data_IF_321303869019
#
_entry.id   IF_321303869019
#
_cell.length_a   1.000
_cell.length_b   1.000
_cell.length_c   1.000
_cell.angle_alpha   90.00
_cell.angle_beta   90.00
_cell.angle_gamma   90.00
#
_symmetry.space_group_name_H-M   'P 1'
#
loop_
_entity.id
_entity.type
_entity.pdbx_description
1 polymer ?
#
# COMPACT_ATOMS: atom_id res chain seq x y z
N UNK A 1 17.55 8.19 -18.35
CA UNK A 1 16.91 7.42 -19.34
C UNK A 1 14.93 8.01 -18.27
N UNK A 2 14.33 8.98 -19.36
CA UNK A 2 13.26 9.63 -18.51
C UNK A 2 12.27 8.31 -17.89
N UNK A 3 11.10 8.61 -17.74
CA UNK A 3 9.95 7.64 -16.50
C UNK A 3 9.05 7.15 -18.05
N UNK A 4 8.94 8.21 -18.47
CA UNK A 4 8.42 7.77 -19.77
C UNK A 4 9.14 6.91 -20.62
N UNK A 5 10.27 6.74 -21.25
CA UNK A 5 11.21 5.80 -22.07
C UNK A 5 11.04 4.15 -21.11
N UNK A 6 11.11 4.59 -19.59
CA UNK A 6 10.73 3.14 -18.71
C UNK A 6 9.45 2.84 -19.09
N UNK A 7 8.48 3.21 -19.27
CA UNK A 7 6.87 2.66 -19.31
C UNK A 7 6.80 2.23 -20.70
N UNK A 8 7.16 3.00 -22.01
CA UNK A 8 6.95 2.38 -23.06
C UNK A 8 7.55 0.88 -23.32
N UNK A 9 8.90 1.16 -22.76
CA UNK A 9 9.99 0.05 -22.33
C UNK A 9 9.57 -1.50 -21.96
N UNK A 10 8.48 -1.28 -21.37
CA UNK A 10 7.95 -2.12 -19.75
C UNK A 10 6.85 -2.65 -20.71
N UNK A 11 5.54 -1.32 -21.24
CA UNK A 11 4.56 -1.75 -22.09
C UNK A 11 4.77 -2.91 -23.10
N UNK A 12 5.97 -2.64 -23.75
CA UNK A 12 6.40 -3.49 -24.89
C UNK A 12 6.80 -5.17 -24.16
N UNK A 13 7.50 -4.83 -23.43
CA UNK A 13 8.02 -6.31 -22.64
C UNK A 13 6.58 -7.09 -21.95
N UNK A 14 5.87 -6.25 -21.26
CA UNK A 14 4.44 -6.82 -20.76
C UNK A 14 3.74 -7.48 -22.22
N UNK A 15 3.43 -6.77 -23.29
CA UNK A 15 2.93 -7.58 -24.09
C UNK A 15 3.53 -8.74 -25.13
N UNK A 16 4.65 -8.58 -24.65
CA UNK A 16 5.86 -10.35 -25.30
C UNK A 16 5.87 -11.31 -24.25
N UNK A 17 5.20 -10.98 -23.00
CA UNK A 17 5.67 -12.16 -21.95
C UNK A 17 4.29 -12.69 -21.01
N UNK A 18 2.80 -11.76 -22.21
CA UNK A 18 1.80 -12.67 -21.76
C UNK A 18 1.78 -13.46 -22.48
N UNK A 19 2.20 -14.38 -21.93
CA UNK A 19 1.19 -15.87 -21.08
C UNK A 19 2.63 -16.72 -20.47
N UNK A 20 3.16 -16.21 -19.95
CA UNK A 20 3.84 -17.81 -19.14
C UNK A 20 3.93 -16.79 -17.47
N UNK A 21 3.08 -17.95 -17.05
CA UNK A 21 2.78 -17.95 -15.43
C UNK A 21 4.01 -17.81 -14.45
N UNK A 22 4.59 -16.66 -14.01
CA UNK A 22 5.52 -16.08 -13.22
C UNK A 22 4.77 -15.82 -11.90
N UNK A 23 3.15 -15.56 -11.66
CA UNK A 23 3.04 -15.31 -10.50
C UNK A 23 1.53 -15.98 -10.20
N UNK A 24 1.87 -16.94 -9.51
CA UNK A 24 0.55 -18.02 -8.89
C UNK A 24 -0.80 -17.12 -8.40
N UNK A 25 -1.39 -17.89 -8.04
CA UNK A 25 -2.42 -17.39 -7.19
C UNK A 25 -2.40 -16.97 -5.77
N UNK A 26 -1.53 -18.88 -5.34
CA UNK A 26 -1.26 -18.25 -3.90
C UNK A 26 -0.39 -17.46 -3.61
N UNK A 27 0.65 -16.99 -3.93
CA UNK A 27 1.52 -16.03 -3.86
C UNK A 27 0.66 -14.22 -4.29
N UNK A 28 -0.47 -14.30 -5.19
CA UNK A 28 -1.12 -13.34 -4.95
C UNK A 28 -2.31 -12.67 -3.60
N UNK A 29 -2.79 -13.90 -3.14
CA UNK A 29 -3.24 -14.39 -1.84
C UNK A 29 -2.20 -13.68 -0.52
N UNK A 30 -1.27 -14.25 -0.57
CA UNK A 30 -0.53 -14.01 0.26
C UNK A 30 0.40 -12.34 0.60
N UNK A 31 0.14 -11.69 -0.87
CA UNK A 31 0.21 -10.54 -0.73
C UNK A 31 -1.14 -9.82 -0.54
N UNK A 32 -1.94 -9.93 -0.33
CA UNK A 32 -3.50 -9.35 0.14
C UNK A 32 -2.96 -8.71 1.30
N UNK A 33 -3.56 -6.87 1.40
CA UNK A 33 -3.76 -6.69 2.60
C UNK A 33 -5.03 -6.59 2.25
N UNK A 34 -6.02 -7.56 3.34
CA UNK A 34 -7.39 -7.58 3.18
C UNK A 34 -8.28 -6.54 4.05
N UNK A 35 -9.18 -5.67 3.50
CA UNK A 35 -9.27 -4.37 3.85
C UNK A 35 -10.50 -4.60 4.17
N UNK A 36 -10.95 -3.64 5.15
CA UNK A 36 -12.57 -3.27 5.41
C UNK A 36 -12.43 -2.01 6.42
N UNK A 37 -12.25 -1.03 5.56
CA UNK A 37 -12.54 0.49 5.91
C UNK A 37 -13.92 1.09 5.76
N UNK A 38 -15.01 0.55 6.80
CA UNK A 38 -16.27 0.96 6.72
C UNK A 38 -16.03 1.18 8.63
N UNK A 39 -16.81 3.02 8.94
CA UNK A 39 -16.90 3.31 9.94
C UNK A 39 -17.76 2.77 11.16
N UNK A 40 -18.69 1.95 10.29
CA UNK A 40 -19.58 1.47 10.81
C UNK A 40 -19.92 -0.32 10.70
N UNK A 41 -18.65 -0.63 10.56
CA UNK A 41 -18.18 -2.17 10.39
C UNK A 41 -19.05 -3.07 11.84
N UNK A 42 -19.37 -3.86 11.44
CA UNK A 42 -19.98 -4.50 12.67
C UNK A 42 -19.13 -6.12 13.11
N UNK A 43 -19.41 -6.33 14.49
CA UNK A 43 -18.27 -6.94 14.94
C UNK A 43 -18.63 -8.42 14.22
N UNK A 44 -19.78 -8.77 13.55
CA UNK A 44 -19.67 -10.34 12.82
C UNK A 44 -18.93 -9.91 11.86
N UNK A 45 -18.32 -8.95 10.46
CA UNK A 45 -18.18 -8.39 9.88
C UNK A 45 -16.61 -8.50 9.90
N UNK A 46 -15.99 -8.01 11.00
CA UNK A 46 -15.07 -7.68 11.52
C UNK A 46 -14.23 -9.61 12.05
N UNK A 47 -15.29 -10.19 12.51
CA UNK A 47 -14.65 -11.55 12.86
C UNK A 47 -14.70 -12.49 11.70
N UNK A 48 -15.25 -11.99 10.72
CA UNK A 48 -15.31 -12.57 9.66
C UNK A 48 -14.13 -12.59 8.78
N UNK A 49 -13.93 -11.10 8.55
CA UNK A 49 -12.90 -10.85 7.98
C UNK A 49 -11.52 -11.45 8.61
N UNK A 50 -11.60 -11.07 10.10
CA UNK A 50 -9.91 -12.22 10.69
C UNK A 50 -10.35 -13.55 10.23
N UNK A 51 -11.46 -14.07 10.32
CA UNK A 51 -10.90 -15.88 9.95
C UNK A 51 -10.90 -16.20 8.30
N UNK A 52 -11.31 -15.19 7.60
CA UNK A 52 -10.87 -15.49 5.94
C UNK A 52 -9.47 -14.91 6.02
N UNK A 53 -9.03 -13.73 6.86
CA UNK A 53 -7.64 -13.93 6.22
C UNK A 53 -6.67 -14.63 7.01
N UNK A 54 -6.87 -14.96 7.76
CA UNK A 54 -6.08 -16.47 8.86
C UNK A 54 -6.28 -17.50 8.01
N UNK A 55 -7.16 -17.95 7.32
CA UNK A 55 -7.37 -19.03 6.59
C UNK A 55 -6.36 -19.03 5.51
N UNK A 56 -6.87 -18.05 5.20
CA UNK A 56 -6.00 -17.83 3.43
C UNK A 56 -4.48 -17.51 3.60
N UNK A 57 -4.02 -16.70 4.78
CA UNK A 57 -2.78 -16.63 4.86
C UNK A 57 -2.75 -15.33 4.13
N UNK A 58 -3.16 -14.26 4.05
CA UNK A 58 -3.20 -12.83 3.58
C UNK A 58 -2.00 -12.46 4.61
N UNK A 59 -1.22 -11.10 3.69
CA UNK A 59 -0.40 -10.64 4.14
C UNK A 59 -0.59 -9.87 5.46
N UNK A 60 -1.96 -8.86 5.41
CA UNK A 60 -1.94 -8.40 6.47
C UNK A 60 -3.61 -8.02 6.16
N UNK A 61 -4.26 -8.04 7.48
CA UNK A 61 -5.88 -7.06 7.66
C UNK A 61 -5.06 -5.69 8.08
N UNK A 62 -6.24 -4.90 7.23
CA UNK A 62 -6.59 -3.02 7.48
C UNK A 62 -7.73 -3.27 7.73
N UNK A 63 -7.84 -2.32 8.81
CA UNK A 63 -9.15 -1.75 9.76
C UNK A 63 -9.29 -0.49 9.86
N UNK A 64 -10.17 0.40 10.51
CA UNK A 64 -9.88 1.76 11.05
C UNK A 64 -9.06 1.20 12.60
N UNK A 65 -8.45 2.06 13.19
CA UNK A 65 -8.13 2.40 14.40
C UNK A 65 -8.99 1.78 15.60
N UNK A 66 -10.37 2.44 15.28
CA UNK A 66 -11.39 2.18 16.26
C UNK A 66 -12.00 0.27 16.42
N UNK A 67 -11.45 -0.11 15.47
CA UNK A 67 -12.34 -1.47 15.24
C UNK A 67 -11.28 -2.13 15.76
N UNK A 68 -9.93 -1.80 15.91
CA UNK A 68 -8.65 -2.40 16.66
C UNK A 68 -9.17 -3.60 18.12
N UNK A 69 -9.70 -2.78 18.88
CA UNK A 69 -9.70 -3.50 20.21
C UNK A 69 -10.46 -5.02 19.70
N UNK A 70 -11.38 -5.44 18.87
CA UNK A 70 -12.90 -5.89 18.31
C UNK A 70 -11.79 -7.76 18.09
N UNK A 71 -10.20 -6.77 17.14
CA UNK A 71 -10.22 -8.11 16.76
C UNK A 71 -8.62 -8.14 17.14
N UNK A 72 -7.84 -7.80 18.41
CA UNK A 72 -6.86 -7.80 18.62
C UNK A 72 -6.91 -8.66 19.89
N UNK A 73 -6.41 -9.02 20.60
CA UNK A 73 -5.11 -9.90 20.11
C UNK A 73 -5.07 -10.59 19.16
N UNK A 74 -4.18 -10.40 18.24
CA UNK A 74 -3.93 -11.55 17.03
C UNK A 74 -2.31 -11.62 16.80
N UNK A 75 -2.23 -13.19 16.50
CA UNK A 75 -0.83 -12.86 16.18
C UNK A 75 0.10 -13.92 15.10
N UNK A 76 -0.93 -14.32 14.53
CA UNK A 76 -0.47 -15.17 13.05
C UNK A 76 -0.61 -14.45 11.63
N UNK A 77 -1.04 -12.97 12.07
CA UNK A 77 -1.23 -12.39 10.40
C UNK A 77 -0.91 -10.88 10.47
N UNK A 78 -0.08 -10.25 10.36
CA UNK A 78 -0.06 -8.43 10.40
C UNK A 78 -1.17 -7.81 10.50
N UNK A 79 -1.34 -6.85 11.18
CA UNK A 79 -2.43 -6.22 11.36
C UNK A 79 -1.96 -4.54 11.20
N UNK A 80 -2.40 -3.76 10.02
CA UNK A 80 -2.08 -2.43 9.88
C UNK A 80 -3.39 -1.91 9.95
N UNK A 81 -3.38 -0.56 10.55
CA UNK A 81 -4.80 0.36 10.58
C UNK A 81 -4.20 1.84 9.71
N UNK A 82 -5.09 2.17 9.13
CA UNK A 82 -5.07 3.99 8.35
C UNK A 82 -4.76 5.19 9.45
N UNK A 83 -3.67 6.07 9.43
CA UNK A 83 -3.81 7.42 9.81
C UNK A 83 -3.61 8.42 8.53
N UNK A 84 -4.40 9.56 9.55
CA UNK A 84 -4.45 10.58 8.29
C UNK A 84 -5.45 10.70 7.21
N UNK A 85 -6.23 9.26 7.38
CA UNK A 85 -7.08 8.93 6.50
C UNK A 85 -8.23 10.10 6.32
N UNK A 86 -9.01 9.71 5.23
CA UNK A 86 -8.48 9.47 3.75
C UNK A 86 -8.13 11.04 3.29
N UNK A 87 -7.94 11.80 3.59
CA UNK A 87 -7.88 13.23 3.14
C UNK A 87 -6.22 13.91 3.32
N UNK A 88 -6.29 13.40 4.20
CA UNK A 88 -4.11 13.89 4.50
C UNK A 88 -3.89 14.82 4.88
N UNK A 89 -5.28 15.58 5.96
CA UNK A 89 -5.14 16.42 6.53
C UNK A 89 -5.67 16.78 7.63
N UNK A 90 -5.26 15.29 9.05
CA UNK A 90 -5.46 16.05 9.97
C UNK A 90 -4.05 16.60 10.50
N UNK A 91 -4.13 17.13 11.97
CA UNK A 91 -2.85 17.81 12.58
C UNK A 91 -1.75 16.56 13.18
N UNK A 92 -0.77 16.65 13.07
CA UNK A 92 0.64 16.00 13.24
C UNK A 92 0.27 15.41 14.64
N UNK A 93 0.29 16.24 15.75
CA UNK A 93 -0.46 15.68 16.69
C UNK A 93 -0.99 14.67 16.76
N UNK A 94 -2.16 14.78 16.55
CA UNK A 94 -3.17 14.17 16.53
C UNK A 94 -3.07 12.65 15.60
N UNK A 95 -2.04 12.80 14.12
CA UNK A 95 -1.69 11.69 13.98
C UNK A 95 -0.47 10.81 14.50
N UNK A 96 0.30 11.25 15.10
CA UNK A 96 1.35 11.06 16.19
C UNK A 96 0.93 10.12 17.45
N UNK A 97 -0.17 10.83 18.27
CA UNK A 97 -1.08 10.25 18.89
C UNK A 97 -1.96 8.85 18.96
N UNK A 98 -2.64 9.22 17.35
CA UNK A 98 -3.44 7.48 16.88
C UNK A 98 -2.58 6.53 16.58
N UNK A 99 -0.77 6.73 16.08
CA UNK A 99 -0.27 5.59 15.84
C UNK A 99 0.28 5.08 17.16
N UNK A 100 0.88 6.00 18.47
CA UNK A 100 0.67 5.39 19.43
C UNK A 100 -0.01 4.59 20.34
N UNK A 101 -1.19 4.97 20.20
CA UNK A 101 -2.58 4.01 20.46
C UNK A 101 -2.94 3.35 19.70
N UNK A 102 -2.37 2.60 18.50
CA UNK A 102 -2.34 1.55 17.77
C UNK A 102 -1.13 0.53 18.22
N UNK A 103 0.47 1.36 18.05
CA UNK A 103 1.00 0.14 18.58
C UNK A 103 0.71 -0.68 19.86
N UNK A 104 0.21 0.74 21.02
CA UNK A 104 -0.33 0.13 22.43
C UNK A 104 -1.68 -0.88 22.35
N UNK A 105 -2.37 -1.29 21.01
CA UNK A 105 -3.38 -2.07 20.58
C UNK A 105 -2.17 -3.21 20.09
N UNK A 106 -1.27 -3.48 19.72
CA UNK A 106 -0.71 -4.55 18.95
C UNK A 106 -0.37 -4.28 17.43
N UNK A 107 -0.59 -3.42 16.62
CA UNK A 107 -0.70 -3.65 15.45
C UNK A 107 1.21 -3.27 14.91
N UNK A 108 0.88 -3.88 13.75
CA UNK A 108 2.57 -4.00 13.45
C UNK A 108 2.58 -3.16 11.98
N UNK A 109 1.44 -2.42 11.33
CA UNK A 109 1.84 -2.11 10.27
C UNK A 109 0.60 -1.01 10.39
N UNK A 110 1.43 0.31 10.05
CA UNK A 110 0.53 1.83 9.46
C UNK A 110 0.96 2.17 8.26
N UNK A 111 -0.97 2.12 7.84
CA UNK A 111 -0.80 3.12 6.62
C UNK A 111 -0.83 4.51 6.97
N UNK A 112 -0.26 5.47 6.55
CA UNK A 112 -0.36 6.44 6.97
C UNK A 112 -0.49 7.72 5.36
N UNK A 113 -1.77 8.19 5.36
CA UNK A 113 -1.55 9.41 4.37
C UNK A 113 -0.48 10.20 4.27
N UNK A 114 0.06 10.66 3.23
CA UNK A 114 0.35 11.75 3.09
C UNK A 114 -0.11 13.03 2.18
N UNK A 115 0.33 13.74 3.70
CA UNK A 115 -0.30 15.21 3.37
C UNK A 115 -0.15 15.73 1.77
N UNK A 116 -0.89 15.35 1.23
CA UNK A 116 -0.52 15.80 -0.46
C UNK A 116 -1.18 16.88 -1.12
N UNK A 117 -2.26 17.16 -0.23
CA UNK A 117 -2.78 18.88 -0.54
C UNK A 117 -1.89 19.43 -0.45
N UNK A 118 -0.82 19.66 0.88
CA UNK A 118 0.03 20.20 1.19
C UNK A 118 1.22 20.35 0.32
N UNK A 119 1.83 19.49 0.24
CA UNK A 119 2.57 18.59 -0.83
C UNK A 119 2.62 19.59 -2.09
N UNK A 120 1.14 18.90 -3.28
CA UNK A 120 0.92 19.52 -4.25
C UNK A 120 0.79 20.95 -4.56
N UNK A 121 0.73 21.90 -3.30
CA UNK A 121 0.38 23.52 -3.09
C UNK A 121 1.75 24.30 -3.19
N UNK A 122 2.53 22.89 -3.28
CA UNK A 122 4.01 23.51 -2.86
C UNK A 122 4.74 23.66 -1.52
N UNK A 123 4.24 23.38 -0.17
CA UNK A 123 4.65 23.41 0.72
C UNK A 123 5.49 21.75 1.11
N UNK A 124 6.02 21.53 0.25
CA UNK A 124 6.92 20.08 -0.10
C UNK A 124 7.66 19.52 1.19
N UNK A 125 7.86 21.22 1.75
CA UNK A 125 9.33 20.85 3.06
C UNK A 125 8.33 20.40 4.42
N UNK A 126 7.33 21.05 4.26
CA UNK A 126 6.24 20.89 5.51
C UNK A 126 5.63 19.52 5.63
N UNK A 127 4.95 19.03 4.31
CA UNK A 127 4.52 17.29 4.00
C UNK A 127 5.78 16.44 4.50
N UNK A 128 6.72 16.69 3.94
CA UNK A 128 8.01 15.77 4.22
C UNK A 128 8.25 15.61 5.64
N UNK A 129 8.61 16.90 6.35
CA UNK A 129 8.63 16.46 7.58
C UNK A 129 7.63 16.38 8.74
N UNK A 130 6.29 15.86 8.42
CA UNK A 130 5.53 15.74 8.80
C UNK A 130 5.74 13.60 8.89
N UNK A 131 5.74 14.01 7.28
CA UNK A 131 6.51 11.86 7.15
C UNK A 131 7.71 11.60 7.98
N UNK A 132 8.20 12.47 8.17
CA UNK A 132 9.45 11.77 8.90
C UNK A 132 9.16 11.97 10.45
N UNK A 133 8.72 12.71 10.84
CA UNK A 133 7.83 12.74 12.47
C UNK A 133 6.94 11.08 12.45
N UNK A 134 6.50 10.73 11.51
CA UNK A 134 5.42 9.44 11.22
C UNK A 134 6.76 8.32 11.28
N UNK A 135 7.51 8.58 10.24
CA UNK A 135 8.59 7.65 9.96
C UNK A 135 9.62 7.14 11.38
N UNK A 136 10.07 7.79 12.23
CA UNK A 136 10.58 8.30 13.23
C UNK A 136 9.89 7.48 14.73
N UNK A 137 8.49 7.71 14.73
CA UNK A 137 7.89 7.05 15.35
C UNK A 137 7.61 5.62 15.38
N UNK A 138 7.04 5.18 14.16
CA UNK A 138 6.94 3.74 13.66
C UNK A 138 8.25 3.60 13.80
N UNK A 139 9.22 3.68 13.56
CA UNK A 139 10.69 2.35 13.67
C UNK A 139 10.87 2.95 15.10
N UNK A 140 10.62 4.03 16.32
CA UNK A 140 10.71 3.20 17.65
C UNK A 140 9.52 2.56 17.82
N UNK A 141 8.82 2.91 17.14
CA UNK A 141 7.31 1.15 17.98
C UNK A 141 7.56 -0.25 16.84
N UNK A 142 8.67 -0.30 15.87
CA UNK A 142 8.56 -1.26 15.33
C UNK A 142 7.69 -2.00 14.89
N UNK A 143 6.93 -0.37 14.06
CA UNK A 143 5.78 -0.74 13.19
C UNK A 143 6.34 -0.37 11.34
N UNK A 144 5.81 -1.11 10.67
CA UNK A 144 6.13 -0.99 9.17
C UNK A 144 5.39 0.19 8.71
N UNK A 145 6.20 1.03 8.04
CA UNK A 145 5.19 1.99 7.57
C UNK A 145 4.87 2.50 6.04
N UNK A 146 3.77 2.68 5.85
CA UNK A 146 3.45 2.16 4.39
C UNK A 146 2.54 3.77 4.38
N UNK A 147 3.54 4.59 3.12
CA UNK A 147 3.30 5.67 2.66
C UNK A 147 2.07 6.13 1.89
N UNK A 148 0.66 6.49 2.13
CA UNK A 148 -0.09 6.43 0.95
C UNK A 148 -0.19 7.79 0.33
N UNK A 149 0.11 7.55 -1.59
CA UNK A 149 0.55 8.91 -2.12
C UNK A 149 -0.44 9.25 -2.23
N UNK A 150 -1.73 8.91 -2.06
CA UNK A 150 -2.75 9.33 -3.12
C UNK A 150 -2.90 9.68 -4.94
N UNK A 151 -2.04 8.30 -5.34
CA UNK A 151 -1.36 9.29 -6.66
C UNK A 151 -2.05 9.54 -7.75
N UNK A 152 -3.95 9.15 -7.73
CA UNK A 152 -4.35 9.94 -8.47
C UNK A 152 -4.66 11.31 -8.50
N UNK A 153 -4.10 11.90 -7.32
CA UNK A 153 -4.29 13.54 -7.48
C UNK A 153 -2.54 14.11 -8.07
N UNK A 154 -1.86 13.40 -8.41
CA UNK A 154 -0.36 14.03 -8.86
C UNK A 154 -0.65 14.26 -10.23
N UNK A 155 0.10 15.77 -10.85
CA UNK A 155 -0.28 16.11 -12.21
C UNK A 155 0.71 15.34 -12.97
N UNK A 156 1.03 14.02 -12.96
CA UNK A 156 2.35 13.56 -13.48
C UNK A 156 2.79 12.32 -13.29
N UNK A 157 3.11 11.40 -13.89
CA UNK A 157 4.11 10.27 -13.67
C UNK A 157 5.45 10.66 -13.10
N UNK A 158 6.17 11.74 -13.39
CA UNK A 158 6.99 11.99 -13.01
C UNK A 158 7.09 13.08 -11.52
N UNK A 159 6.05 13.38 -11.22
CA UNK A 159 5.89 14.07 -9.85
C UNK A 159 5.84 13.01 -9.12
N UNK A 160 5.15 11.60 -9.18
CA UNK A 160 4.73 10.48 -8.60
C UNK A 160 6.47 10.10 -8.49
N UNK A 161 7.06 9.87 -9.22
CA UNK A 161 8.45 9.46 -9.24
C UNK A 161 9.32 10.02 -7.74
N UNK A 162 9.04 11.65 -8.26
CA UNK A 162 9.72 12.23 -7.38
C UNK A 162 9.70 12.49 -5.70
N UNK A 163 8.38 12.50 -5.59
CA UNK A 163 7.92 11.93 -4.36
C UNK A 163 8.00 10.60 -3.85
N UNK A 164 7.57 9.80 -4.52
CA UNK A 164 8.48 8.71 -4.27
C UNK A 164 10.14 8.19 -3.82
N UNK A 165 10.58 9.05 -4.49
CA UNK A 165 12.29 9.14 -3.89
C UNK A 165 12.40 9.70 -2.81
N UNK A 166 11.84 10.67 -2.41
CA UNK A 166 12.06 11.55 -1.13
C UNK A 166 11.30 10.76 -0.27
N UNK A 167 10.23 10.14 -0.38
CA UNK A 167 9.91 9.03 0.47
C UNK A 167 10.47 7.74 0.98
N UNK A 168 11.55 7.43 -0.23
CA UNK A 168 12.15 5.82 0.05
C UNK A 168 13.04 6.88 1.11
N UNK A 169 13.51 8.06 1.18
CA UNK A 169 15.22 8.55 1.40
C UNK A 169 14.46 8.70 3.21
N UNK A 170 13.26 9.11 3.35
CA UNK A 170 12.79 8.84 5.05
C UNK A 170 12.60 7.36 5.30
N UNK A 171 12.84 6.34 4.83
CA UNK A 171 12.97 5.35 5.16
C UNK A 171 11.90 4.31 5.50
N UNK A 172 10.42 4.72 4.54
CA UNK A 172 9.43 4.03 4.59
C UNK A 172 9.46 2.72 4.02
N UNK A 173 8.73 1.65 4.58
CA UNK A 173 8.96 0.43 4.37
C UNK A 173 7.94 0.12 3.36
N UNK A 174 6.84 0.73 3.00
CA UNK A 174 6.28 0.36 1.51
C UNK A 174 5.79 2.28 0.93
N UNK A 175 5.51 2.24 -0.53
CA UNK A 175 5.16 3.33 -1.04
C UNK A 175 3.70 2.89 -1.07
N UNK A 176 2.36 3.37 -1.15
CA UNK A 176 1.26 2.66 -1.60
C UNK A 176 0.71 3.69 -2.09
N UNK A 177 -0.30 3.31 -3.74
CA UNK A 177 -0.90 4.33 -4.43
C UNK A 177 -1.99 5.29 -3.54
N UNK A 178 -3.21 4.33 -3.71
CA UNK A 178 -4.39 5.01 -3.44
C UNK A 178 -4.69 4.83 -1.69
N UNK A 179 -5.48 5.81 -1.10
CA UNK A 179 -6.75 5.60 0.06
C UNK A 179 -7.80 4.53 -0.56
N UNK A 180 -8.09 4.47 -2.25
CA UNK A 180 -9.41 3.52 -2.42
C UNK A 180 -10.78 4.58 -2.33
N UNK A 181 -10.82 6.00 -2.07
CA UNK A 181 -11.56 6.84 -1.33
C UNK A 181 -11.97 7.98 -2.77
N UNK A 182 -11.04 7.90 -3.38
CA UNK A 182 -11.31 8.93 -4.79
C UNK A 182 -11.79 7.86 -5.93
N UNK A 183 -12.09 8.77 -6.85
CA UNK A 183 -12.24 8.51 -8.26
C UNK A 183 -11.46 7.10 -9.25
N UNK A 184 -10.08 7.80 -8.53
CA UNK A 184 -9.30 7.55 -9.28
C UNK A 184 -8.38 6.86 -8.26
N UNK A 185 -8.13 5.46 -8.62
CA UNK A 185 -7.27 4.80 -7.71
C UNK A 185 -6.29 4.36 -8.36
N UNK A 186 -5.80 3.19 -8.23
CA UNK A 186 -4.36 2.40 -8.73
C UNK A 186 -4.41 2.82 -10.58
N UNK A 187 -2.94 3.19 -10.81
CA UNK A 187 -3.20 2.72 -12.60
C UNK A 187 -1.85 2.45 -12.15
N UNK A 188 -1.65 1.75 -13.67
CA UNK A 188 -0.16 1.33 -14.47
C UNK A 188 0.73 1.80 -14.33
N UNK A 189 0.55 2.89 -14.76
CA UNK A 189 1.31 4.57 -15.03
C UNK A 189 2.10 5.11 -13.37
N UNK A 190 1.07 4.97 -12.31
CA UNK A 190 1.23 5.54 -11.01
C UNK A 190 2.14 4.22 -10.83
N UNK A 191 1.78 2.35 -10.77
CA UNK A 191 2.55 1.78 -10.34
C UNK A 191 4.34 1.63 -10.91
N UNK A 192 4.51 1.85 -12.52
CA UNK A 192 5.52 2.37 -12.98
C UNK A 192 6.73 3.70 -12.45
N UNK A 193 5.95 4.38 -11.90
CA UNK A 193 6.54 5.76 -11.60
C UNK A 193 6.87 5.14 -10.32
N UNK A 194 6.58 4.71 -9.61
CA UNK A 194 6.90 4.25 -8.00
C UNK A 194 7.68 2.94 -8.21
N UNK A 195 7.74 1.78 -9.02
CA UNK A 195 8.95 0.75 -8.75
C UNK A 195 9.91 1.47 -9.62
N UNK A 196 10.14 2.18 -10.27
CA UNK A 196 10.89 3.00 -10.86
C UNK A 196 11.86 3.50 -9.97
N UNK A 197 11.13 4.43 -8.98
CA UNK A 197 12.15 5.30 -7.78
C UNK A 197 12.70 4.25 -6.93
N UNK A 198 11.42 3.04 -6.89
CA UNK A 198 12.77 1.78 -6.02
C UNK A 198 13.39 1.15 -6.53
N UNK A 199 13.67 0.83 -7.80
CA UNK A 199 14.50 0.46 -8.67
C UNK A 199 15.79 1.32 -8.32
N UNK A 200 15.85 2.58 -8.96
CA UNK A 200 16.56 3.56 -8.72
C UNK A 200 17.21 4.10 -7.72
N UNK A 201 16.40 3.61 -6.53
CA UNK A 201 16.96 4.07 -5.17
C UNK A 201 17.87 2.95 -4.54
N UNK A 202 17.82 1.81 -5.11
CA UNK A 202 18.27 0.30 -4.43
C UNK A 202 18.41 -0.16 -3.39
N UNK A 203 16.74 0.90 -2.87
CA UNK A 203 16.38 0.41 -1.66
C UNK A 203 15.45 -0.94 -1.26
N UNK A 204 15.42 -1.07 -0.20
CA UNK A 204 14.31 -2.08 0.52
C UNK A 204 12.79 -1.79 0.96
N UNK A 205 12.54 -0.73 -0.06
CA UNK A 205 11.44 -0.19 -0.07
C UNK A 205 10.14 -1.32 -0.81
N UNK A 206 9.02 -1.07 -0.37
CA UNK A 206 8.43 -2.05 -1.14
C UNK A 206 7.05 -1.26 -2.00
N UNK A 207 6.34 -1.82 -2.67
CA UNK A 207 5.06 -1.58 -3.34
C UNK A 207 3.96 -2.00 -2.83
N UNK A 208 2.66 -0.91 -2.36
CA UNK A 208 1.30 -1.67 -2.13
C UNK A 208 0.65 -0.86 -3.41
N UNK A 209 -0.27 -1.57 -3.39
CA UNK A 209 -1.27 -1.24 -4.51
C UNK A 209 -2.98 -1.26 -4.64
N UNK A 210 -3.63 -0.41 -4.49
CA UNK A 210 -4.59 -0.10 -3.92
C UNK A 210 -5.56 1.01 -4.51
N UNK A 211 -6.86 0.64 -4.45
CA UNK A 211 -7.80 1.88 -4.88
C UNK A 211 -8.02 0.90 -6.38
N UNK A 212 -9.44 0.70 -6.27
CA UNK A 212 -10.05 -0.36 -7.92
C UNK A 212 -9.76 -1.07 -8.35
N UNK A 213 -9.08 -2.36 -7.59
CA UNK A 213 -8.47 -3.68 -7.40
C UNK A 213 -9.62 -4.69 -7.28
N UNK A 214 -9.98 -5.04 -8.03
CA UNK A 214 -10.98 -6.59 -8.20
C UNK A 214 -11.53 -7.37 -8.61
N UNK A 215 -10.58 -7.48 -9.55
CA UNK A 215 -10.33 -8.87 -10.36
C UNK A 215 -8.97 -9.13 -10.53
N UNK A 216 -9.07 -10.70 -10.37
CA UNK A 216 -7.71 -11.75 -10.50
C UNK A 216 -6.79 -11.01 -11.17
N UNK A 217 -7.18 -10.59 -12.48
CA UNK A 217 -6.53 -10.17 -14.05
C UNK A 217 -5.80 -8.49 -13.43
N UNK A 218 -6.60 -7.62 -12.49
CA UNK A 218 -6.01 -6.77 -12.55
C UNK A 218 -4.83 -7.19 -11.38
N UNK A 219 -4.69 -7.54 -10.39
CA UNK A 219 -3.71 -8.18 -9.54
C UNK A 219 -2.67 -8.47 -10.43
N UNK A 220 -3.09 -9.93 -11.07
CA UNK A 220 -1.81 -10.38 -11.92
C UNK A 220 -1.33 -9.59 -12.56
N UNK A 221 -1.81 -8.18 -13.52
CA UNK A 221 -1.05 -7.55 -14.30
C UNK A 221 0.14 -6.58 -13.27
N UNK A 222 -0.45 -6.06 -12.14
CA UNK A 222 0.69 -5.75 -10.96
C UNK A 222 1.85 -6.16 -10.89
N UNK A 223 1.40 -7.44 -10.62
CA UNK A 223 2.68 -8.31 -10.04
C UNK A 223 3.07 -8.60 -10.77
N UNK A 224 3.26 -9.07 -12.43
CA UNK A 224 3.92 -9.60 -12.78
C UNK A 224 4.70 -8.30 -13.73
N UNK A 225 4.05 -6.88 -13.87
CA UNK A 225 4.66 -5.75 -13.62
C UNK A 225 5.83 -5.74 -12.65
N UNK A 226 5.47 -5.92 -11.41
CA UNK A 226 6.68 -5.99 -10.25
C UNK A 226 7.92 -6.82 -10.47
N UNK A 227 7.23 -7.52 -10.82
CA UNK A 227 8.50 -8.75 -10.76
C UNK A 227 9.21 -8.30 -11.86
N UNK A 228 8.67 -8.18 -13.27
CA UNK A 228 9.50 -7.64 -14.24
C UNK A 228 10.36 -6.54 -14.23
N UNK A 229 9.88 -5.40 -13.63
CA UNK A 229 10.47 -4.05 -12.84
C UNK A 229 11.59 -4.16 -11.75
N UNK A 230 11.28 -4.96 -10.82
CA UNK A 230 12.36 -5.32 -9.57
C UNK A 230 13.39 -6.37 -10.34
N UNK A 231 12.75 -7.04 -10.93
CA UNK A 231 13.68 -8.23 -11.49
C UNK A 231 14.06 -9.48 -9.97
N UNK A 232 12.81 -9.44 -9.43
CA UNK A 232 12.46 -10.35 -8.37
C UNK A 232 10.71 -11.23 -7.95
N UNK A 233 10.84 -12.42 -7.66
CA UNK A 233 9.50 -12.50 -7.23
C UNK A 233 8.73 -12.07 -6.51
N UNK A 234 7.43 -11.89 -6.67
CA UNK A 234 6.48 -11.18 -5.81
C UNK A 234 6.61 -12.11 -4.28
N UNK A 235 6.74 -10.88 -3.24
CA UNK A 235 6.11 -11.70 -1.62
C UNK A 235 5.58 -10.11 -0.80
N UNK A 236 5.37 -10.97 0.69
CA UNK A 236 4.54 -10.26 0.95
C UNK A 236 5.68 -9.01 1.95
N UNK A 237 6.34 -9.12 1.53
CA UNK A 237 7.89 -8.41 2.22
C UNK A 237 8.19 -7.15 1.54
N UNK A 238 7.98 -6.92 0.48
CA UNK A 238 7.96 -5.62 -0.89
C UNK A 238 6.81 -5.37 -1.93
N UNK A 239 5.84 -6.70 -1.96
CA UNK A 239 4.72 -6.19 -2.69
C UNK A 239 3.28 -6.99 -2.33
N UNK A 240 2.62 -5.69 -1.70
CA UNK A 240 1.41 -5.97 -1.53
C UNK A 240 -0.05 -5.33 -2.26
N UNK A 241 -0.82 -5.80 -2.13
CA UNK A 241 -2.14 -5.72 -2.82
C UNK A 241 -3.28 -5.06 -1.88
N UNK A 242 -4.22 -3.45 -1.73
CA UNK A 242 -5.02 -3.38 -0.71
C UNK A 242 -6.33 -3.61 -1.63
N UNK A 243 -6.84 -4.69 -1.10
CA UNK A 243 -8.48 -4.94 -1.34
C UNK A 243 -9.59 -5.23 -0.68
N UNK A 244 -10.58 -5.42 -0.34
CA UNK A 244 -11.63 -5.83 0.25
C UNK A 244 -12.07 -7.15 -0.67
N UNK A 245 -12.53 -7.30 -1.74
CA UNK A 245 -13.28 -8.39 -2.93
C UNK A 245 -12.58 -8.95 -3.12
N UNK A 246 -11.35 -8.80 -3.38
CA UNK A 246 -10.43 -9.23 -4.68
C UNK A 246 -10.13 -11.04 -3.96
N UNK A 247 -9.89 -10.78 -2.81
CA UNK A 247 -10.02 -12.77 -2.06
C UNK A 247 -10.69 -13.11 -2.64
N UNK A 248 -11.94 -13.11 -2.64
CA UNK A 248 -13.14 -13.97 -2.87
C UNK A 248 -13.36 -14.42 -4.54
N UNK A 249 -12.76 -12.94 -5.03
CA UNK A 249 -12.45 -13.94 -6.69
C UNK A 249 -11.00 -14.53 -6.88
N UNK A 250 -10.20 -14.46 -5.74
CA UNK A 250 -9.33 -15.47 -6.20
C UNK A 250 -9.31 -16.66 -6.05
N UNK A 251 -10.14 -16.62 -4.90
CA UNK A 251 -10.65 -18.60 -4.50
C UNK A 251 -11.60 -18.86 -5.55
N UNK A 252 -12.31 -18.37 -6.28
CA UNK A 252 -13.13 -18.89 -7.57
C UNK A 252 -12.20 -19.10 -8.25
N UNK A 253 -11.09 -18.94 -8.42
CA UNK A 253 -9.87 -19.44 -9.88
C UNK A 253 -9.49 -20.83 -9.67
N UNK A 254 -9.34 -20.91 -8.32
CA UNK A 254 -8.89 -22.49 -7.74
C UNK A 254 -10.04 -23.64 -7.92
#
# INVERSE_FOLDING_TARGET
MTVENHLNKIMEKLLDHFPKQFVTVEQLIHSIDLTLLDEHATTEALAQLKQDAQQNQVAALCIYLQHLPEIMPQNSISTATVINFPQGMEPLDVSLTAIEKAALLGVTEIDYVLPYSLYLAGQTQKALQQCHAIAQLCKQHKLALKVILESGTFPSIQAIYTISRELIDLECDFIKTSTGKIAQGASISDAVAILSAIKDANASCGIKISGGIKKPQQAFHYAVLAELMIDKPINKNWFRIGASSLLGELLKTH
#
